data_IF_927538785105
#
_entry.id   IF_927538785105
#
_cell.length_a   1.000
_cell.length_b   1.000
_cell.length_c   1.000
_cell.angle_alpha   90.00
_cell.angle_beta   90.00
_cell.angle_gamma   90.00
#
_symmetry.space_group_name_H-M   'P 1'
#
loop_
_entity.id
_entity.type
_entity.pdbx_description
1 polymer ?
#
# COMPACT_ATOMS: atom_id res chain seq x y z
N UNK A 1 42.96 8.01 47.43
CA UNK A 1 44.02 8.92 47.64
C UNK A 1 44.73 8.58 47.59
N UNK A 2 45.61 8.69 46.51
CA UNK A 2 47.44 8.41 45.88
C UNK A 2 48.02 7.15 46.21
N UNK A 3 48.34 6.79 44.83
CA UNK A 3 50.11 7.40 44.14
C UNK A 3 49.92 7.14 42.82
N UNK A 4 50.26 7.31 41.62
CA UNK A 4 51.46 7.35 40.74
C UNK A 4 51.92 6.03 40.87
N UNK A 5 52.06 5.56 39.52
CA UNK A 5 53.45 4.93 38.78
C UNK A 5 53.58 5.87 37.84
N UNK A 6 54.13 6.66 36.93
CA UNK A 6 54.14 6.59 35.49
C UNK A 6 56.34 6.21 35.79
N UNK A 7 56.72 5.37 34.40
CA UNK A 7 57.55 4.86 34.39
C UNK A 7 57.33 5.07 32.80
N UNK A 8 58.52 5.90 32.14
CA UNK A 8 58.77 5.93 30.30
C UNK A 8 60.12 6.18 30.46
N UNK A 9 60.57 5.44 29.67
CA UNK A 9 61.53 5.26 28.38
C UNK A 9 62.21 4.29 28.38
N UNK A 10 61.52 3.80 26.50
CA UNK A 10 62.97 4.17 25.67
C UNK A 10 63.80 3.04 25.73
N UNK A 11 64.10 2.63 24.56
CA UNK A 11 64.68 2.55 23.30
C UNK A 11 64.73 0.80 22.61
N UNK A 12 64.25 1.06 21.47
CA UNK A 12 64.75 0.69 20.11
C UNK A 12 65.61 -0.57 19.88
N UNK A 13 65.93 -1.66 19.77
CA UNK A 13 66.41 -1.96 18.74
C UNK A 13 65.70 -3.24 17.74
N UNK A 14 65.91 -2.98 16.23
CA UNK A 14 66.19 -3.44 15.02
C UNK A 14 65.34 -5.05 15.02
N UNK A 15 64.08 -5.08 13.96
CA UNK A 15 64.10 -6.01 12.61
C UNK A 15 63.60 -7.14 13.14
N UNK A 16 62.55 -7.16 12.39
CA UNK A 16 62.15 -8.44 11.25
C UNK A 16 61.41 -7.93 10.46
N UNK A 17 61.27 -7.64 9.58
CA UNK A 17 60.28 -7.12 8.43
C UNK A 17 59.67 -8.27 7.67
N UNK A 18 58.02 -8.09 8.00
CA UNK A 18 57.41 -9.33 7.77
C UNK A 18 55.86 -8.58 7.56
N UNK A 19 55.25 -8.28 6.52
CA UNK A 19 54.07 -7.94 5.67
C UNK A 19 53.09 -8.77 6.44
N UNK A 20 52.14 -7.94 6.87
CA UNK A 20 50.77 -7.89 7.25
C UNK A 20 50.19 -6.77 6.97
N UNK A 21 49.70 -6.21 6.27
CA UNK A 21 49.01 -5.21 5.68
C UNK A 21 47.34 -5.70 6.18
N UNK A 22 47.07 -5.20 7.55
CA UNK A 22 45.89 -5.28 8.01
C UNK A 22 44.99 -4.38 7.81
N UNK A 23 44.39 -4.12 6.49
CA UNK A 23 43.21 -3.15 6.14
C UNK A 23 42.46 -2.83 6.84
N UNK A 24 42.03 -1.70 7.74
CA UNK A 24 40.76 -1.71 8.61
C UNK A 24 39.69 -1.34 7.19
N UNK A 25 38.92 -2.18 7.31
CA UNK A 25 38.03 -2.69 6.39
C UNK A 25 36.71 -1.19 7.07
N UNK A 26 36.16 -0.44 6.88
CA UNK A 26 35.15 0.36 6.25
C UNK A 26 34.02 -0.60 6.11
N UNK A 27 33.12 -0.66 6.79
CA UNK A 27 32.01 -1.54 6.45
C UNK A 27 30.76 0.02 6.09
N UNK A 28 31.48 -0.17 4.42
CA UNK A 28 30.18 0.80 4.07
C UNK A 28 28.97 -0.07 3.99
N UNK A 29 28.39 -0.06 5.13
CA UNK A 29 26.41 -0.77 5.05
C UNK A 29 26.19 0.13 3.64
N UNK A 30 26.33 -1.01 3.13
CA UNK A 30 25.35 -0.78 1.33
C UNK A 30 23.77 -1.09 2.36
N UNK A 31 23.24 -0.01 2.65
CA UNK A 31 21.32 -0.61 2.47
C UNK A 31 20.93 -1.40 0.95
N UNK A 32 20.73 -2.79 1.30
CA UNK A 32 19.94 -3.59 0.52
C UNK A 32 18.71 -2.68 0.24
N UNK A 33 18.10 -1.99 -0.50
CA UNK A 33 17.14 -2.14 -1.08
C UNK A 33 16.36 -3.39 -1.81
N UNK A 34 15.20 -4.34 -0.58
CA UNK A 34 15.26 -5.46 -1.16
C UNK A 34 14.25 -4.93 -1.59
N UNK A 35 13.57 -4.12 -3.38
CA UNK A 35 12.72 -4.52 -3.85
C UNK A 35 12.56 -5.76 -4.37
N UNK A 36 12.33 -6.76 -3.78
CA UNK A 36 11.85 -7.96 -3.90
C UNK A 36 10.36 -7.95 -3.99
N UNK A 37 10.33 -8.16 -5.76
CA UNK A 37 9.28 -9.20 -6.44
C UNK A 37 8.38 -8.34 -7.73
N UNK A 38 9.16 -8.38 -8.59
CA UNK A 38 8.49 -7.41 -10.05
C UNK A 38 8.01 -8.65 -10.87
N UNK A 39 7.28 -9.28 -10.16
CA UNK A 39 5.97 -10.45 -10.82
C UNK A 39 4.61 -9.99 -10.26
N UNK A 40 3.67 -10.47 -10.59
CA UNK A 40 2.52 -10.36 -9.85
C UNK A 40 2.58 -11.67 -9.13
N UNK A 41 1.54 -11.13 -8.04
CA UNK A 41 1.95 -11.81 -6.73
C UNK A 41 0.14 -13.34 -6.77
N UNK A 42 1.10 -14.31 -7.24
CA UNK A 42 0.02 -15.50 -7.12
C UNK A 42 -0.75 -16.12 -5.96
N UNK A 43 0.24 -15.28 -4.84
CA UNK A 43 -0.11 -15.73 -3.71
C UNK A 43 -1.62 -15.61 -3.47
N UNK A 44 -2.80 -16.27 -2.68
CA UNK A 44 -3.45 -15.73 -2.09
C UNK A 44 -3.26 -15.57 0.02
N UNK A 45 -4.15 -14.83 -0.26
CA UNK A 45 -3.83 -14.02 1.78
C UNK A 45 -4.95 -13.99 2.56
N UNK A 46 -5.26 -14.81 3.80
CA UNK A 46 -6.42 -14.61 4.38
C UNK A 46 -6.81 -13.60 4.70
N UNK A 47 -8.10 -13.46 4.73
CA UNK A 47 -8.46 -11.86 5.38
C UNK A 47 -9.98 -12.05 5.78
N UNK A 48 -10.80 -10.81 6.51
CA UNK A 48 -11.99 -10.43 6.32
C UNK A 48 -12.44 -9.67 5.87
N UNK A 49 -14.06 -9.52 5.41
CA UNK A 49 -14.61 -8.19 4.84
C UNK A 49 -15.83 -8.01 5.12
N UNK A 50 -16.05 -6.55 5.28
CA UNK A 50 -17.40 -6.11 5.60
C UNK A 50 -17.51 -5.41 4.72
N UNK A 51 -18.33 -4.46 4.69
CA UNK A 51 -19.94 -3.53 3.55
C UNK A 51 -19.88 -2.21 4.69
N UNK A 52 -19.63 -1.29 3.39
CA UNK A 52 -20.59 -0.08 4.20
C UNK A 52 -21.44 0.58 3.02
N UNK A 53 -22.18 2.01 3.26
CA UNK A 53 -22.78 2.67 2.44
C UNK A 53 -23.98 1.76 1.82
N UNK A 54 -24.20 2.44 0.73
CA UNK A 54 -25.31 1.57 0.30
C UNK A 54 -25.25 0.15 -0.18
N UNK A 55 -26.71 -0.59 -0.13
CA UNK A 55 -26.34 -2.31 -0.60
C UNK A 55 -25.79 -2.06 -1.99
N UNK A 56 -26.26 -1.23 -2.64
CA UNK A 56 -25.51 -1.26 -4.49
C UNK A 56 -25.04 -0.02 -4.62
N UNK A 57 -24.35 0.41 -3.56
CA UNK A 57 -23.09 1.73 -4.09
C UNK A 57 -22.03 1.76 -3.84
N UNK A 58 -21.84 2.93 -4.44
CA UNK A 58 -20.10 3.16 -5.26
C UNK A 58 -19.19 3.42 -3.89
N UNK A 59 -19.42 3.18 -2.85
CA UNK A 59 -18.31 3.72 -1.59
C UNK A 59 -18.87 5.34 -1.29
N UNK A 60 -17.73 5.91 -0.98
CA UNK A 60 -18.08 6.94 -0.37
C UNK A 60 -17.20 8.04 -0.69
N UNK A 61 -17.66 9.21 -1.69
CA UNK A 61 -16.51 10.22 -1.79
C UNK A 61 -15.63 11.17 -0.62
N UNK A 62 -16.05 10.55 0.52
CA UNK A 62 -15.20 11.37 1.62
C UNK A 62 -13.91 10.65 2.10
N UNK A 63 -13.56 9.50 1.23
CA UNK A 63 -12.45 8.47 1.50
C UNK A 63 -11.03 8.90 2.11
N UNK A 64 -10.27 8.70 2.81
CA UNK A 64 -9.06 9.35 3.71
C UNK A 64 -8.08 9.19 1.86
N UNK A 65 -8.28 8.88 0.74
CA UNK A 65 -7.32 8.71 -0.24
C UNK A 65 -7.66 10.01 -1.08
N UNK A 66 -8.69 10.89 -0.94
CA UNK A 66 -8.84 12.13 -1.51
C UNK A 66 -9.64 11.88 -3.19
N UNK A 67 -10.02 10.36 -3.48
CA UNK A 67 -10.55 10.36 -4.66
C UNK A 67 -12.07 10.94 -5.17
N UNK A 68 -12.42 11.29 -3.92
CA UNK A 68 -14.10 12.10 -4.34
C UNK A 68 -14.78 11.31 -5.22
N UNK A 69 -15.51 11.78 -6.19
CA UNK A 69 -16.41 11.48 -7.18
C UNK A 69 -15.96 10.47 -8.09
N UNK A 70 -14.80 10.62 -8.18
CA UNK A 70 -14.18 9.13 -8.76
C UNK A 70 -14.89 7.38 -8.72
N UNK A 71 -15.35 7.23 -7.37
CA UNK A 71 -15.86 6.12 -6.84
C UNK A 71 -16.87 5.33 -7.49
N UNK A 72 -17.46 6.61 -8.19
CA UNK A 72 -18.66 6.31 -8.95
C UNK A 72 -18.82 5.98 -10.36
N UNK A 73 -17.69 7.11 -10.84
CA UNK A 73 -17.72 6.76 -12.72
C UNK A 73 -16.65 5.83 -13.07
N UNK A 74 -16.19 5.17 -14.23
CA UNK A 74 -15.09 4.68 -14.59
C UNK A 74 -13.92 5.63 -14.84
N UNK A 75 -12.76 4.96 -14.15
CA UNK A 75 -12.98 3.50 -14.24
C UNK A 75 -13.10 2.65 -12.70
N UNK A 76 -13.37 3.32 -11.84
CA UNK A 76 -13.38 3.06 -10.15
C UNK A 76 -14.69 2.27 -10.13
N UNK A 77 -15.89 2.94 -10.28
CA UNK A 77 -17.19 2.72 -10.79
C UNK A 77 -17.75 1.49 -9.83
N UNK A 78 -17.42 1.75 -8.26
CA UNK A 78 -18.10 0.96 -7.08
C UNK A 78 -17.19 -0.33 -6.76
N UNK A 79 -16.16 -0.30 -7.65
CA UNK A 79 -15.00 -1.01 -7.36
C UNK A 79 -13.61 -0.52 -6.33
N UNK A 80 -14.49 -0.21 -5.08
CA UNK A 80 -13.85 0.63 -4.21
C UNK A 80 -13.94 -0.03 -2.72
N UNK A 81 -13.04 0.18 -2.03
CA UNK A 81 -13.19 0.02 -0.86
C UNK A 81 -12.76 0.55 0.25
N UNK A 82 -12.60 0.66 1.57
CA UNK A 82 -11.67 1.20 2.56
C UNK A 82 -11.08 -0.58 3.76
N UNK A 83 -9.66 -0.21 3.61
CA UNK A 83 -9.07 -1.26 4.17
C UNK A 83 -8.53 -0.72 5.35
N UNK A 84 -7.93 -1.73 6.44
CA UNK A 84 -7.52 -1.67 7.84
C UNK A 84 -6.03 -1.37 8.01
N UNK A 85 -5.26 -0.76 8.74
CA UNK A 85 -3.97 -0.35 8.64
C UNK A 85 -2.82 -1.43 8.21
N UNK A 86 -2.82 -2.72 7.99
CA UNK A 86 -1.90 -3.35 6.84
C UNK A 86 -1.91 -3.14 5.99
N UNK A 87 -2.87 -2.89 5.34
CA UNK A 87 -2.90 -2.52 4.10
C UNK A 87 -2.84 -1.16 3.44
N UNK A 88 -3.48 0.46 4.51
CA UNK A 88 -3.66 1.00 3.84
C UNK A 88 -2.61 2.12 4.24
N UNK A 89 -1.27 1.35 5.27
CA UNK A 89 -0.21 1.58 5.56
C UNK A 89 -0.11 3.14 5.67
N UNK A 90 -1.26 4.20 6.14
CA UNK A 90 -0.63 5.70 6.59
C UNK A 90 -1.08 6.04 5.12
N UNK A 91 -1.47 5.52 4.15
CA UNK A 91 -1.97 6.33 2.51
C UNK A 91 -0.82 5.17 1.82
N UNK A 92 0.30 5.24 2.27
CA UNK A 92 0.86 3.70 1.24
C UNK A 92 0.00 3.07 0.52
N UNK A 93 -0.85 2.91 0.64
CA UNK A 93 -1.65 1.65 -0.23
C UNK A 93 -2.79 2.40 -0.85
N UNK A 94 -2.82 3.87 -0.52
CA UNK A 94 -4.04 4.39 -1.68
C UNK A 94 -3.74 4.20 -2.76
N UNK A 95 -4.59 3.87 -3.70
CA UNK A 95 -4.77 3.56 -5.16
C UNK A 95 -4.39 2.22 -5.65
N UNK A 96 -4.15 1.10 -4.84
CA UNK A 96 -3.52 -0.40 -4.92
C UNK A 96 -5.04 -0.88 -5.16
N UNK A 97 -4.09 -1.94 -5.68
CA UNK A 97 -5.73 -2.87 -6.17
C UNK A 97 -5.44 -4.41 -6.05
N UNK A 98 -6.83 -5.36 -5.10
CA UNK A 98 -6.50 -6.36 -4.95
C UNK A 98 -7.99 -6.93 -5.56
N UNK A 99 -7.69 -8.33 -6.04
CA UNK A 99 -8.60 -9.17 -6.27
C UNK A 99 -9.13 -10.10 -4.90
N UNK A 100 -10.00 -9.64 -4.42
CA UNK A 100 -11.18 -10.67 -3.22
C UNK A 100 -12.32 -11.35 -3.68
N UNK A 101 -11.94 -12.47 -2.62
CA UNK A 101 -12.77 -13.64 -3.36
C UNK A 101 -13.27 -14.35 -1.92
N UNK A 102 -14.54 -13.94 -1.60
CA UNK A 102 -15.17 -15.02 -0.42
C UNK A 102 -14.68 -16.43 -0.84
N UNK A 103 -15.34 -17.43 0.30
CA UNK A 103 -15.05 -18.88 0.22
C UNK A 103 -16.30 -19.61 0.71
N UNK A 104 -17.08 -19.05 0.65
CA UNK A 104 -18.62 -19.71 1.66
C UNK A 104 -19.49 -20.10 -0.21
N UNK A 105 -18.55 -21.52 -0.18
CA UNK A 105 -19.46 -22.50 -1.45
C UNK A 105 -21.09 -22.03 -1.54
N UNK A 106 -21.92 -21.74 -0.96
CA UNK A 106 -23.36 -22.01 -0.96
C UNK A 106 -23.74 -20.70 -1.27
N UNK A 107 -22.82 -19.82 -1.26
CA UNK A 107 -23.61 -18.48 -1.73
C UNK A 107 -22.13 -17.46 -2.93
N UNK A 108 -20.74 -17.90 -2.89
CA UNK A 108 -19.94 -17.16 -2.91
C UNK A 108 -19.61 -17.94 -4.62
N UNK A 109 -19.37 -16.65 -5.79
CA UNK A 109 -18.81 -17.05 -6.90
C UNK A 109 -17.38 -17.48 -6.52
N UNK A 110 -17.40 -17.76 -8.39
CA UNK A 110 -15.97 -18.46 -7.85
C UNK A 110 -15.00 -17.25 -8.78
N UNK A 111 -15.64 -16.50 -9.11
CA UNK A 111 -14.94 -15.18 -9.40
C UNK A 111 -14.37 -14.47 -8.16
N UNK A 112 -13.31 -13.73 -8.44
CA UNK A 112 -12.66 -12.47 -7.53
C UNK A 112 -13.33 -11.06 -8.20
N UNK A 113 -13.67 -10.32 -7.37
CA UNK A 113 -13.98 -8.74 -7.75
C UNK A 113 -12.51 -8.15 -7.50
N UNK A 114 -12.21 -7.25 -8.70
CA UNK A 114 -11.26 -6.18 -8.21
C UNK A 114 -11.38 -4.98 -7.52
N UNK A 115 -11.32 -4.68 -6.35
CA UNK A 115 -11.16 -3.46 -5.86
C UNK A 115 -10.27 -2.87 -5.77
N UNK A 116 -9.74 -1.19 -6.00
CA UNK A 116 -9.10 0.27 -5.81
C UNK A 116 -9.59 0.20 -4.28
N UNK A 117 -8.17 0.77 -3.64
CA UNK A 117 -8.16 0.85 -2.20
C UNK A 117 -8.28 2.46 -2.25
N UNK A 118 -9.37 3.39 -1.51
CA UNK A 118 -9.69 4.34 -1.80
C UNK A 118 -9.56 5.44 -0.55
N UNK A 119 -9.65 4.19 0.68
CA UNK A 119 -10.36 4.62 2.14
C UNK A 119 -9.53 3.86 3.14
N UNK A 120 -9.74 4.43 4.14
CA UNK A 120 -9.17 4.13 5.51
C UNK A 120 -10.39 3.38 6.26
N UNK A 121 -10.22 2.23 6.97
CA UNK A 121 -11.13 1.74 7.77
C UNK A 121 -10.34 1.70 9.02
N UNK A 122 -10.08 2.63 10.04
CA UNK A 122 -9.91 3.10 11.29
C UNK A 122 -10.38 1.92 12.65
N UNK A 123 -11.35 1.58 12.09
CA UNK A 123 -12.25 1.02 13.16
C UNK A 123 -12.07 -0.81 12.84
N UNK A 124 -11.29 -1.14 11.93
CA UNK A 124 -11.19 -2.43 11.66
C UNK A 124 -10.02 -3.47 12.35
N UNK A 125 -10.04 -4.40 12.08
CA UNK A 125 -9.05 -5.08 12.93
C UNK A 125 -7.51 -4.76 12.45
N UNK A 126 -6.50 -4.39 13.70
CA UNK A 126 -5.37 -4.15 13.69
C UNK A 126 -4.42 -4.96 13.06
N UNK A 127 -4.42 -6.19 13.70
CA UNK A 127 -3.70 -8.05 14.02
C UNK A 127 -4.30 -8.46 12.70
N UNK A 128 -5.10 -8.59 11.87
CA UNK A 128 -5.27 -8.83 10.57
C UNK A 128 -5.70 -8.14 9.75
N UNK A 129 -5.26 -8.58 8.69
CA UNK A 129 -6.00 -8.07 6.85
C UNK A 129 -7.37 -7.79 7.01
N UNK A 130 -7.99 -6.85 6.66
CA UNK A 130 -9.79 -6.21 6.86
C UNK A 130 -9.59 -5.55 5.09
N UNK A 131 -11.08 -6.00 4.49
CA UNK A 131 -11.30 -5.04 3.34
C UNK A 131 -12.61 -4.47 3.55
N UNK A 132 -13.28 -3.24 4.22
CA UNK A 132 -14.63 -2.89 4.43
C UNK A 132 -14.76 -2.47 2.88
N UNK A 133 -15.52 -3.42 1.98
CA UNK A 133 -15.93 -2.73 0.79
C UNK A 133 -17.25 -1.79 0.54
N UNK A 134 -17.17 -1.39 -0.84
CA UNK A 134 -18.48 -0.77 -0.96
C UNK A 134 -19.57 -1.35 -1.25
N UNK A 135 -20.98 -1.38 -0.74
CA UNK A 135 -22.03 -2.61 -1.15
C UNK A 135 -21.65 -3.47 -2.53
N UNK A 136 -21.75 -2.63 -3.75
CA UNK A 136 -21.73 -3.08 -4.86
C UNK A 136 -20.71 -3.93 -4.73
N UNK A 137 -19.00 -3.84 -4.59
CA UNK A 137 -18.37 -4.96 -4.36
C UNK A 137 -18.54 -5.66 -3.30
N UNK A 138 -18.86 -5.44 -2.85
CA UNK A 138 -18.77 -6.86 -1.72
C UNK A 138 -20.11 -7.89 -2.25
N UNK A 139 -21.18 -7.41 -2.78
CA UNK A 139 -22.46 -8.11 -3.43
C UNK A 139 -21.87 -8.68 -4.62
N UNK A 140 -20.66 -8.07 -5.30
CA UNK A 140 -20.68 -8.93 -6.81
C UNK A 140 -19.84 -10.05 -6.13
N UNK A 141 -19.21 -10.38 -5.49
CA UNK A 141 -18.44 -11.61 -4.74
C UNK A 141 -19.53 -12.95 -4.71
N UNK A 142 -21.10 -12.40 -4.50
CA UNK A 142 -21.95 -13.55 -4.90
C UNK A 142 -22.27 -14.38 -6.03
N UNK A 143 -22.73 -15.41 -6.11
CA UNK A 143 -23.18 -16.09 -7.47
C UNK A 143 -24.63 -15.18 -7.90
N UNK A 144 -25.35 -15.52 -8.94
CA UNK A 144 -26.20 -14.41 -9.53
C UNK A 144 -27.12 -14.52 -8.97
N UNK A 145 -28.37 -12.93 -8.25
CA UNK A 145 -29.47 -13.24 -7.34
C UNK A 145 -28.93 -13.28 -5.94
N UNK A 146 -28.10 -13.44 -5.69
CA UNK A 146 -27.04 -13.76 -4.02
C UNK A 146 -26.42 -12.62 -3.55
N UNK A 147 -26.31 -11.45 -4.35
CA UNK A 147 -25.54 -10.62 -3.72
C UNK A 147 -26.52 -9.88 -1.84
N UNK A 148 -27.96 -9.63 -2.21
CA UNK A 148 -28.14 -8.79 -0.71
C UNK A 148 -28.25 -10.34 0.24
N UNK A 149 -28.61 -11.50 0.25
CA UNK A 149 -27.95 -12.62 1.01
C UNK A 149 -26.81 -13.02 1.61
N UNK A 150 -26.03 -12.55 0.22
CA UNK A 150 -24.46 -12.28 0.92
C UNK A 150 -24.11 -11.27 1.85
N UNK A 151 -24.53 -9.74 1.65
CA UNK A 151 -24.81 -8.42 2.61
C UNK A 151 -24.90 -8.80 3.49
N UNK A 152 -26.04 -9.59 3.68
CA UNK A 152 -26.73 -10.06 5.25
C UNK A 152 -25.83 -10.56 5.93
N UNK A 153 -25.31 -11.48 5.65
CA UNK A 153 -23.95 -12.26 6.81
C UNK A 153 -23.27 -11.00 7.33
N UNK A 154 -22.86 -9.67 6.73
CA UNK A 154 -21.82 -8.95 7.69
C UNK A 154 -21.07 -8.75 6.98
N UNK A 155 -19.98 -9.73 8.24
CA UNK A 155 -18.64 -9.98 8.09
C UNK A 155 -18.50 -11.30 7.31
N UNK A 156 -17.70 -11.95 6.64
CA UNK A 156 -17.18 -13.26 5.93
C UNK A 156 -15.98 -13.17 5.75
N UNK A 157 -15.09 -14.44 5.71
CA UNK A 157 -13.72 -14.71 5.29
C UNK A 157 -13.85 -14.92 4.12
N UNK A 158 -12.33 -14.07 3.69
CA UNK A 158 -12.32 -14.23 2.43
C UNK A 158 -10.56 -14.29 2.34
N UNK A 159 -10.47 -14.56 0.69
CA UNK A 159 -9.23 -15.02 0.51
C UNK A 159 -8.65 -13.43 -0.43
N UNK A 160 -7.29 -12.79 -0.76
CA UNK A 160 -7.30 -11.80 -1.49
C UNK A 160 -5.67 -11.72 -2.11
N UNK A 161 -5.75 -11.03 -2.65
CA UNK A 161 -4.12 -10.67 -3.41
C UNK A 161 -3.98 -9.62 -4.08
N UNK A 162 -2.52 -8.96 -4.20
CA UNK A 162 -2.48 -7.65 -4.79
C UNK A 162 -2.71 -8.32 -6.53
N UNK A 163 -3.13 -7.31 -7.33
CA UNK A 163 -3.25 -7.43 -8.62
C UNK A 163 -2.37 -5.90 -8.97
N UNK A 164 -2.27 -6.05 -10.63
CA UNK A 164 -2.12 -4.98 -11.56
C UNK A 164 -3.64 -4.35 -11.31
N UNK A 165 -3.66 -3.03 -11.11
CA UNK A 165 -4.76 -1.99 -11.58
C UNK A 165 -4.71 -1.67 -13.16
N UNK A 166 -5.79 -1.50 -13.73
CA UNK A 166 -6.00 -1.60 -15.43
C UNK A 166 -6.74 -0.64 -15.50
N UNK A 167 -6.35 0.63 -15.91
CA UNK A 167 -6.77 1.87 -16.77
C UNK A 167 -7.02 2.30 -17.97
N UNK A 168 -7.75 1.27 -18.60
CA UNK A 168 -8.17 1.58 -20.29
C UNK A 168 -8.09 2.87 -20.44
N UNK A 169 -7.46 3.40 -21.80
CA UNK A 169 -7.85 4.75 -22.16
C UNK A 169 -7.46 5.98 -21.53
N UNK A 170 -6.85 5.57 -20.08
CA UNK A 170 -6.60 6.67 -18.75
C UNK A 170 -4.91 6.96 -19.15
N UNK A 171 -4.69 8.13 -18.85
CA UNK A 171 -3.53 8.37 -18.20
C UNK A 171 -3.04 8.55 -17.32
N UNK A 172 -2.08 8.68 -16.32
CA UNK A 172 -1.88 9.06 -15.26
C UNK A 172 -2.05 10.64 -15.29
N UNK A 173 -2.82 10.77 -14.05
CA UNK A 173 -2.82 12.24 -14.01
C UNK A 173 -3.10 12.77 -12.90
N UNK A 174 -2.88 14.35 -12.65
CA UNK A 174 -1.98 14.71 -11.49
C UNK A 174 -3.63 16.13 -11.26
N UNK A 175 -4.07 15.55 -10.16
CA UNK A 175 -5.53 16.95 -10.03
C UNK A 175 -4.47 17.51 -8.68
N UNK A 176 -4.87 18.71 -8.99
CA UNK A 176 -4.39 20.01 -8.09
C UNK A 176 -4.96 20.44 -6.92
N UNK A 177 -5.22 20.17 -5.83
CA UNK A 177 -6.14 19.81 -4.43
C UNK A 177 -6.55 21.46 -4.25
N UNK A 178 -7.62 21.79 -3.73
CA UNK A 178 -8.09 23.36 -3.62
C UNK A 178 -7.19 22.98 -1.88
N UNK A 179 -7.27 24.79 -2.54
CA UNK A 179 -5.90 25.22 -1.11
C UNK A 179 -4.43 25.21 -1.77
N UNK A 180 -4.26 24.66 -2.87
CA UNK A 180 -3.22 25.23 -2.95
C UNK A 180 -3.30 26.40 -3.84
N UNK A 181 -1.57 26.77 -3.38
CA UNK A 181 -1.21 28.29 -3.32
C UNK A 181 -0.21 28.38 -4.27
N UNK A 182 0.43 30.27 -5.08
CA UNK A 182 1.57 29.82 -5.13
C UNK A 182 2.93 29.66 -4.12
N UNK A 183 2.58 29.22 -2.96
CA UNK A 183 3.78 28.64 -1.66
C UNK A 183 3.62 27.30 -0.99
N UNK A 184 2.49 27.00 -1.57
CA UNK A 184 1.95 25.47 -0.91
C UNK A 184 1.33 24.55 -2.06
N UNK A 185 1.72 23.32 -2.14
CA UNK A 185 0.98 22.34 -3.43
C UNK A 185 0.70 21.47 -2.58
N UNK A 186 -0.71 20.84 -2.86
CA UNK A 186 -1.55 19.49 -2.75
C UNK A 186 -1.53 19.01 -3.57
N UNK A 187 -1.27 17.66 -4.47
CA UNK A 187 -1.82 16.91 -5.49
C UNK A 187 -1.94 15.67 -5.13
N UNK A 188 -3.25 15.32 -6.01
CA UNK A 188 -3.74 13.82 -5.72
C UNK A 188 -3.28 13.08 -7.40
N UNK A 189 -2.85 12.30 -7.02
CA UNK A 189 -2.43 11.44 -7.94
C UNK A 189 -3.36 10.46 -8.75
N UNK A 190 -4.18 10.36 -10.23
CA UNK A 190 -4.82 9.52 -10.27
C UNK A 190 -4.66 8.57 -11.43
N UNK A 191 -5.31 7.81 -11.54
CA UNK A 191 -5.12 6.80 -12.56
C UNK A 191 -3.53 5.95 -12.57
N UNK A 192 -3.49 5.70 -11.32
CA UNK A 192 -1.78 4.97 -11.67
C UNK A 192 -1.78 3.13 -11.67
N UNK A 193 -1.66 3.49 -12.91
CA UNK A 193 -1.75 1.70 -14.00
C UNK A 193 -1.01 1.22 -13.16
N UNK A 194 -0.76 -0.25 -13.50
CA UNK A 194 -0.24 -1.21 -12.30
C UNK A 194 0.66 -1.48 -10.68
N UNK A 195 1.14 -0.97 -10.38
CA UNK A 195 1.29 -1.34 -8.84
C UNK A 195 -0.30 -0.42 -7.87
N UNK A 196 -0.36 0.96 -8.60
CA UNK A 196 -1.56 1.59 -8.23
C UNK A 196 -1.29 2.63 -6.77
N UNK A 197 -0.44 2.20 -6.35
CA UNK A 197 0.77 3.27 -4.82
C UNK A 197 1.38 3.66 -5.75
N UNK A 198 1.97 4.97 -5.17
CA UNK A 198 3.05 5.93 -5.53
C UNK A 198 4.42 5.56 -3.78
N UNK A 199 5.62 5.28 -4.18
CA UNK A 199 6.74 5.32 -3.47
C UNK A 199 7.70 6.58 -3.54
N UNK A 200 7.57 7.35 -4.40
CA UNK A 200 8.31 8.66 -4.24
C UNK A 200 7.77 9.90 -5.19
N UNK A 201 7.56 11.04 -4.69
CA UNK A 201 7.12 12.36 -5.92
C UNK A 201 8.00 13.49 -5.58
N UNK A 202 8.70 13.82 -6.95
CA UNK A 202 9.10 14.52 -6.88
C UNK A 202 9.00 16.16 -7.85
N UNK A 203 9.15 17.30 -7.85
CA UNK A 203 9.09 18.38 -8.33
C UNK A 203 10.75 19.06 -8.50
N UNK A 204 10.40 19.71 -10.11
CA UNK A 204 11.64 20.55 -10.76
C UNK A 204 10.93 21.45 -11.29
N UNK A 205 11.38 22.56 -10.61
CA UNK A 205 11.11 23.91 -11.82
C UNK A 205 12.00 23.67 -12.80
N UNK A 206 11.34 24.22 -14.11
CA UNK A 206 11.95 24.05 -15.78
C UNK A 206 13.40 24.81 -15.65
N UNK A 207 13.43 26.01 -14.66
CA UNK A 207 14.46 26.88 -14.60
C UNK A 207 15.27 26.65 -13.37
N UNK A 208 15.04 25.97 -12.11
CA UNK A 208 15.88 25.53 -11.11
C UNK A 208 17.30 24.91 -11.81
N UNK A 209 18.06 25.61 -11.23
CA UNK A 209 19.69 24.79 -11.78
C UNK A 209 19.96 23.88 -10.15
#
# INVERSE_FOLDING_TARGET
MQLHHRASTAAKSLACFSFALKLVLLYAAEGQSQHQHRGPDLHWYSGTATWYGDPEGDGSTGGACGYGSMVDVKPFRARVGAVGPLLFMNGEGCGACYKVRCLDKSICSRRAVTVIITDECPGCPSDQTHFDLSGAAFGRMAIAGENGPLRDRGQIPVIYRRTPCKYPGRKIAFHVNEGSTPFWLSLLVEFEDAEGDIGSMHIREVRST
#
